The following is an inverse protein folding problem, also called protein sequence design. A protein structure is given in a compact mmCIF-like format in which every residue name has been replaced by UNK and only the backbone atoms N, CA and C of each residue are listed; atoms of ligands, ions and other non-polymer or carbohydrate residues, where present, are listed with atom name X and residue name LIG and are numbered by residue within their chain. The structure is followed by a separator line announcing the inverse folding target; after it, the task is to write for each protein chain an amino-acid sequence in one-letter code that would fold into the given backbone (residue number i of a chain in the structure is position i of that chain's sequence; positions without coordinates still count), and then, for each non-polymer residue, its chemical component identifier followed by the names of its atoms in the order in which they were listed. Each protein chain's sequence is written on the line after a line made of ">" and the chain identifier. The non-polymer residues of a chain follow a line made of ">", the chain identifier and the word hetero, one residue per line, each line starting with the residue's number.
data_IF_674900981547
#
_entry.id   IF_674900981547
#
_cell.length_a   1.000
_cell.length_b   1.000
_cell.length_c   1.000
_cell.angle_alpha   90.00
_cell.angle_beta   90.00
_cell.angle_gamma   90.00
#
_symmetry.space_group_name_H-M   'P 1'
#
loop_
_entity.id
_entity.type
_entity.pdbx_description
1 polymer ?
#
# COMPACT_ATOMS: atom_id res chain seq x y z
N UNK A 1 15.94 -11.16 0.12
CA UNK A 1 15.37 -12.06 -0.43
C UNK A 1 14.46 -12.53 1.23
N UNK A 2 12.93 -12.54 1.37
CA UNK A 2 12.43 -13.22 2.45
C UNK A 2 11.48 -14.34 1.35
N UNK A 3 11.10 -14.97 2.32
CA UNK A 3 9.69 -15.99 2.23
C UNK A 3 8.76 -16.00 3.53
N UNK A 4 7.66 -16.47 3.28
CA UNK A 4 6.54 -16.34 4.89
C UNK A 4 5.38 -17.17 3.92
N UNK A 5 4.91 -18.47 4.92
CA UNK A 5 3.72 -18.85 4.83
C UNK A 5 2.72 -18.12 5.34
N UNK A 6 1.52 -17.58 4.64
CA UNK A 6 0.43 -17.08 4.75
C UNK A 6 -1.04 -17.66 5.32
N UNK A 7 -1.88 -16.82 6.28
CA UNK A 7 -2.77 -17.61 6.93
C UNK A 7 -3.71 -18.10 5.86
N UNK A 8 -3.92 -17.98 4.98
CA UNK A 8 -4.60 -19.09 3.87
C UNK A 8 -4.29 -20.18 2.92
N UNK A 9 -2.80 -20.12 3.56
CA UNK A 9 -1.72 -21.41 3.10
C UNK A 9 -1.29 -21.42 1.95
N UNK A 10 -1.62 -19.78 1.40
CA UNK A 10 -0.17 -19.58 0.59
C UNK A 10 1.22 -19.31 0.58
N UNK A 11 1.80 -19.09 -0.24
CA UNK A 11 3.59 -19.11 -0.37
C UNK A 11 3.28 -17.34 -1.23
N UNK A 12 4.59 -16.96 0.23
CA UNK A 12 5.04 -15.92 -0.09
C UNK A 12 6.46 -15.21 -0.52
N UNK A 13 6.66 -14.50 -1.54
CA UNK A 13 8.31 -14.20 -1.69
C UNK A 13 8.41 -12.85 -1.73
N UNK A 14 9.63 -12.19 -0.88
CA UNK A 14 9.52 -10.56 -1.19
C UNK A 14 10.99 -10.46 -1.60
N UNK A 15 11.28 -9.40 -2.66
CA UNK A 15 12.38 -8.97 -3.17
C UNK A 15 12.51 -7.09 -2.51
N UNK A 16 13.35 -6.67 -2.26
CA UNK A 16 13.74 -5.80 -1.33
C UNK A 16 15.17 -5.17 -2.48
N UNK A 17 14.85 -4.04 -3.19
CA UNK A 17 15.69 -3.50 -4.13
C UNK A 17 17.26 -2.88 -3.01
N UNK A 18 18.11 -2.79 -3.69
CA UNK A 18 19.83 -2.36 -2.98
C UNK A 18 19.42 -1.25 -2.10
N UNK A 19 18.69 -0.04 -2.92
CA UNK A 19 18.59 1.56 -2.23
C UNK A 19 17.25 1.26 -1.39
N UNK A 20 16.84 0.00 -0.75
CA UNK A 20 15.56 -0.16 0.28
C UNK A 20 13.97 0.74 0.40
N UNK A 21 14.07 1.59 -0.99
CA UNK A 21 12.83 2.12 -0.97
C UNK A 21 11.73 1.58 -1.86
N UNK A 22 12.11 0.24 -2.17
CA UNK A 22 10.75 -0.28 -2.93
C UNK A 22 11.14 -2.07 -2.85
N UNK A 23 9.92 -2.62 -2.55
CA UNK A 23 10.05 -3.94 -2.26
C UNK A 23 8.69 -4.51 -3.13
N UNK A 24 9.31 -5.41 -3.77
CA UNK A 24 8.39 -6.34 -5.23
C UNK A 24 8.28 -7.63 -4.26
N UNK A 25 6.65 -7.79 -3.87
CA UNK A 25 6.09 -9.26 -3.36
C UNK A 25 5.25 -9.90 -4.06
N UNK A 26 5.70 -11.12 -4.24
CA UNK A 26 4.76 -12.23 -4.98
C UNK A 26 4.30 -12.96 -4.12
N UNK A 27 3.18 -12.93 -4.12
CA UNK A 27 2.47 -14.55 -3.65
C UNK A 27 1.23 -15.29 -4.17
N UNK A 28 0.96 -16.47 -4.27
CA UNK A 28 0.54 -17.13 -4.93
C UNK A 28 -0.85 -17.80 -4.71
N UNK A 29 -1.64 -16.83 -4.09
CA UNK A 29 -3.15 -16.83 -3.44
C UNK A 29 -3.99 -16.98 -4.44
N UNK A 30 -5.16 -17.83 -4.28
CA UNK A 30 -5.98 -17.86 -5.19
C UNK A 30 -7.30 -16.98 -5.33
N UNK A 31 -6.82 -16.01 -3.85
CA UNK A 31 -8.05 -15.22 -3.45
C UNK A 31 -7.40 -13.53 -3.38
N UNK A 32 -6.32 -13.22 -4.08
CA UNK A 32 -5.88 -12.07 -4.23
C UNK A 32 -4.78 -12.57 -5.64
N UNK A 33 -5.56 -12.01 -6.79
CA UNK A 33 -4.81 -12.14 -8.35
C UNK A 33 -4.72 -10.99 -8.73
N UNK A 34 -4.98 -9.68 -7.47
CA UNK A 34 -4.40 -8.24 -8.40
C UNK A 34 -3.60 -7.85 -7.54
N UNK A 35 -2.47 -7.02 -8.05
CA UNK A 35 -1.28 -6.60 -7.48
C UNK A 35 -1.61 -5.89 -6.32
N UNK A 36 -1.72 -5.13 -5.42
CA UNK A 36 -1.67 -4.09 -4.58
C UNK A 36 -0.98 -3.09 -4.78
N UNK A 37 -0.51 -1.83 -5.11
CA UNK A 37 0.45 -1.17 -5.33
C UNK A 37 0.37 -0.04 -4.02
N UNK A 38 1.61 -0.38 -2.88
CA UNK A 38 1.87 0.65 -1.77
C UNK A 38 2.68 1.56 -2.18
N UNK A 39 2.15 2.77 -1.29
CA UNK A 39 3.59 4.09 -1.47
C UNK A 39 3.63 4.40 0.38
N UNK A 40 5.03 4.20 0.19
CA UNK A 40 5.59 4.36 1.72
C UNK A 40 5.18 5.74 1.77
N UNK A 41 5.32 6.62 3.04
CA UNK A 41 5.23 8.15 3.37
C UNK A 41 5.90 7.86 4.72
N UNK A 42 6.47 9.58 5.48
CA UNK A 42 6.70 9.66 6.50
C UNK A 42 5.19 9.80 7.50
N UNK A 43 4.41 10.27 7.15
CA UNK A 43 3.60 10.85 8.06
C UNK A 43 2.23 10.34 7.07
N UNK A 44 0.91 9.38 7.02
CA UNK A 44 -0.10 8.93 6.16
C UNK A 44 -1.11 10.44 6.44
N UNK A 45 -1.23 10.81 7.27
CA UNK A 45 -2.06 12.06 7.56
C UNK A 45 -1.49 13.35 7.00
N UNK A 46 -0.62 13.34 7.45
CA UNK A 46 -0.09 14.99 6.59
C UNK A 46 -0.26 14.43 5.22
N UNK A 47 0.26 13.78 4.89
CA UNK A 47 -0.02 12.92 3.55
C UNK A 47 -1.17 13.54 2.88
N UNK A 48 -2.40 13.18 3.36
CA UNK A 48 -3.56 13.07 3.53
C UNK A 48 -4.24 14.89 3.39
N UNK A 49 -3.84 15.46 4.30
CA UNK A 49 -4.05 16.90 4.58
C UNK A 49 -3.90 17.79 3.40
N UNK A 50 -2.33 17.72 2.82
CA UNK A 50 -1.76 17.86 1.96
C UNK A 50 -2.24 17.99 0.71
N UNK A 51 -2.78 16.49 0.60
CA UNK A 51 -3.46 16.04 -0.93
C UNK A 51 -4.92 16.03 -0.93
N UNK A 52 -5.64 16.43 0.55
CA UNK A 52 -6.86 16.05 -0.20
C UNK A 52 -7.70 16.94 -0.75
N UNK A 53 -7.76 18.11 -1.53
CA UNK A 53 -8.21 19.29 -1.96
C UNK A 53 -7.89 18.93 -2.99
N UNK A 54 -6.96 17.46 -3.29
CA UNK A 54 -6.16 17.78 -4.82
C UNK A 54 -7.32 17.00 -5.93
N UNK A 55 -7.48 17.93 -6.99
CA UNK A 55 -8.78 16.85 -7.64
C UNK A 55 -8.52 15.96 -8.35
N UNK A 56 -7.59 15.14 -9.10
CA UNK A 56 -6.91 14.23 -9.76
C UNK A 56 -6.84 13.33 -8.62
N UNK A 57 -7.23 13.31 -7.01
CA UNK A 57 -7.00 12.51 -6.58
C UNK A 57 -8.97 12.21 -6.07
N UNK A 58 -9.21 10.52 -6.04
CA UNK A 58 -10.80 9.90 -5.54
C UNK A 58 -9.84 9.35 -3.78
N UNK A 59 -10.09 9.73 -2.83
CA UNK A 59 -9.91 9.18 -1.44
C UNK A 59 -10.99 8.35 -1.48
N UNK A 60 -10.49 6.99 -1.61
CA UNK A 60 -11.21 5.65 -1.51
C UNK A 60 -11.75 5.99 0.49
N UNK A 61 -10.61 5.38 1.34
CA UNK A 61 -10.40 5.28 2.71
C UNK A 61 -9.76 6.37 2.99
N UNK A 62 -10.04 7.52 4.06
CA UNK A 62 -9.06 8.47 5.10
C UNK A 62 -8.23 7.60 5.45
N UNK A 63 -7.17 8.48 5.95
CA UNK A 63 -6.40 7.92 7.03
C UNK A 63 -6.96 7.08 8.20
N UNK A 64 -6.72 5.69 8.17
CA UNK A 64 -7.20 5.04 9.32
C UNK A 64 -5.51 4.41 9.69
N UNK A 65 -5.71 4.62 11.61
CA UNK A 65 -4.82 3.68 12.33
C UNK A 65 -4.73 2.18 12.05
N UNK A 66 -3.72 1.58 11.55
CA UNK A 66 -3.35 0.21 11.45
C UNK A 66 -3.19 -0.61 12.98
N UNK A 67 -3.85 -2.13 13.36
CA UNK A 67 -3.55 -2.43 14.75
C UNK A 67 -2.31 -2.60 15.35
N UNK A 68 -1.27 -2.43 14.13
CA UNK A 68 0.32 -2.77 15.16
C UNK A 68 1.32 -1.84 14.52
N UNK A 69 0.49 -0.51 14.68
CA UNK A 69 0.94 0.98 14.50
C UNK A 69 1.39 1.61 13.11
N UNK A 70 1.07 3.04 12.56
CA UNK A 70 0.97 3.43 11.80
C UNK A 70 -0.37 3.68 11.50
N UNK A 71 -0.21 4.47 10.00
CA UNK A 71 -1.61 4.52 9.73
C UNK A 71 -1.48 3.97 7.97
N UNK A 72 -2.79 3.86 7.27
CA UNK A 72 -2.88 3.44 6.24
C UNK A 72 -4.57 4.24 5.75
N UNK A 73 -4.40 4.62 4.42
CA UNK A 73 -5.05 5.27 3.63
C UNK A 73 -5.34 4.60 2.15
N UNK A 74 -5.95 4.99 1.62
CA UNK A 74 -6.39 4.18 0.04
C UNK A 74 -7.00 5.69 -0.82
N UNK A 75 -6.23 5.39 -1.83
CA UNK A 75 -6.19 6.43 -2.51
C UNK A 75 -6.59 6.13 -4.32
N UNK A 76 -7.01 6.39 -5.28
CA UNK A 76 -7.68 6.28 -6.72
C UNK A 76 -7.17 7.66 -7.37
N UNK A 77 -5.87 7.07 -8.38
CA UNK A 77 -5.75 8.41 -9.59
C UNK A 77 -7.17 8.83 -10.45
N UNK A 78 -7.72 9.55 -10.57
CA UNK A 78 -8.85 10.08 -11.28
C UNK A 78 -8.07 9.95 -12.78
N UNK A 79 -6.78 10.34 -13.10
CA UNK A 79 -6.44 10.42 -14.35
C UNK A 79 -6.03 9.27 -15.32
N UNK A 80 -5.25 8.12 -14.03
CA UNK A 80 -5.34 6.56 -14.84
C UNK A 80 -5.87 5.22 -14.17
N UNK A 81 -6.65 5.96 -13.32
CA UNK A 81 -7.77 5.39 -12.59
C UNK A 81 -7.04 4.29 -11.54
N UNK A 82 -5.80 4.36 -11.51
CA UNK A 82 -4.73 3.45 -10.52
C UNK A 82 -5.07 3.33 -8.98
N UNK A 83 -5.15 2.54 -8.30
CA UNK A 83 -5.67 2.88 -7.14
C UNK A 83 -4.14 2.32 -5.87
N UNK A 84 -3.62 2.88 -4.87
CA UNK A 84 -2.79 3.39 -4.30
C UNK A 84 -3.06 3.05 -2.90
N UNK A 85 -2.71 2.35 -2.25
CA UNK A 85 -2.62 2.04 -0.86
C UNK A 85 -1.18 3.02 -0.24
N UNK A 86 -1.73 3.86 0.77
CA UNK A 86 -0.55 4.67 1.41
C UNK A 86 -0.76 4.06 2.57
N UNK A 87 1.17 4.32 2.48
CA UNK A 87 1.31 3.72 4.24
C UNK A 87 2.30 4.14 4.71
N UNK A 88 2.60 4.43 6.17
CA UNK A 88 3.65 5.48 7.07
C UNK A 88 3.14 5.02 8.45
N UNK A 89 3.92 6.20 8.98
CA UNK A 89 3.56 6.52 10.38
C UNK A 89 2.24 7.13 10.90
#
# INVERSE_FOLDING_TARGET
>A
MFQSNQIDGSNMVGLTFIDGGAEFVLHDSEQFKDPDIEVLVEDVKDFYQTHQENEKIHWIQTPIEKPFGGHLAVMRSKVDNIVLIVVGN
#
